data_IF_772365309260
#
_entry.id   IF_772365309260
#
_cell.length_a   1.000
_cell.length_b   1.000
_cell.length_c   1.000
_cell.angle_alpha   90.00
_cell.angle_beta   90.00
_cell.angle_gamma   90.00
#
_symmetry.space_group_name_H-M   'P 1'
#
loop_
_entity.id
_entity.type
_entity.pdbx_description
1 polymer ?
#
# COMPACT_ATOMS: atom_id res chain seq x y z
N UNK A 1 -4.05 -14.73 -0.81
CA UNK A 1 -3.02 -14.59 -0.76
C UNK A 1 -2.31 -13.34 -0.21
N UNK A 2 -1.17 -13.10 0.34
CA UNK A 2 -0.04 -11.96 1.22
C UNK A 2 0.75 -11.94 0.36
N UNK A 3 0.95 -10.37 0.07
CA UNK A 3 2.12 -9.62 -0.43
C UNK A 3 2.44 -8.73 0.39
N UNK A 4 3.87 -8.86 0.66
CA UNK A 4 4.33 -7.59 1.82
C UNK A 4 5.24 -6.64 0.93
N UNK A 5 5.58 -5.74 1.12
CA UNK A 5 5.85 -4.51 0.29
C UNK A 5 6.77 -3.77 1.53
N UNK A 6 8.42 -3.58 1.47
CA UNK A 6 9.00 -2.48 2.38
C UNK A 6 8.96 -1.15 1.81
N UNK A 7 8.53 0.23 1.93
CA UNK A 7 8.81 1.61 1.08
C UNK A 7 9.62 2.49 2.42
N UNK A 8 10.01 3.25 1.74
CA UNK A 8 10.44 4.50 2.45
C UNK A 8 9.00 5.38 2.84
N UNK A 9 9.48 5.96 3.84
CA UNK A 9 8.39 6.61 5.12
C UNK A 9 7.57 7.78 3.88
N UNK A 10 8.53 8.42 2.86
CA UNK A 10 8.13 9.47 2.35
C UNK A 10 7.32 8.90 1.03
N UNK A 11 7.58 7.51 0.28
CA UNK A 11 6.78 7.48 -0.58
C UNK A 11 5.22 6.69 0.02
N UNK A 12 5.43 6.63 1.27
CA UNK A 12 4.02 6.22 2.31
C UNK A 12 3.49 7.54 1.86
N UNK A 13 3.77 8.37 2.57
CA UNK A 13 2.87 9.81 2.33
C UNK A 13 2.17 10.08 0.83
N UNK A 14 2.74 9.64 0.18
CA UNK A 14 2.27 10.09 -1.78
C UNK A 14 1.09 8.75 -1.55
N UNK A 15 1.26 7.25 -0.91
CA UNK A 15 0.02 6.18 -1.21
C UNK A 15 -0.75 6.88 -0.33
N UNK A 16 -0.81 7.33 0.35
CA UNK A 16 -1.80 7.07 1.41
C UNK A 16 -2.61 9.09 0.95
N UNK A 17 -1.78 9.31 0.41
CA UNK A 17 -2.36 10.96 -0.20
C UNK A 17 -3.50 12.15 1.22
N UNK A 18 -3.89 12.65 0.37
CA UNK A 18 -4.66 13.91 1.58
C UNK A 18 -5.63 13.20 2.52
N UNK A 19 -5.45 13.00 3.40
CA UNK A 19 -6.76 12.36 4.26
C UNK A 19 -6.82 11.17 4.11
N UNK A 20 -5.94 10.38 3.19
CA UNK A 20 -6.34 9.29 2.96
C UNK A 20 -6.78 8.88 1.64
N UNK A 21 -7.23 9.24 1.21
CA UNK A 21 -7.91 9.81 -0.63
C UNK A 21 -7.60 8.39 -1.09
N UNK A 22 -6.53 8.58 -1.51
CA UNK A 22 -5.92 8.07 -2.58
C UNK A 22 -5.46 6.47 -2.12
N UNK A 23 -5.47 6.24 -1.08
CA UNK A 23 -4.73 4.80 -0.32
C UNK A 23 -6.62 4.17 -0.36
N UNK A 24 -7.75 4.91 -0.10
CA UNK A 24 -8.90 4.30 0.01
C UNK A 24 -9.19 4.03 -1.39
N UNK A 25 -9.37 4.52 -2.58
CA UNK A 25 -9.35 4.20 -3.56
C UNK A 25 -8.75 3.70 -4.12
N UNK A 26 -7.62 2.93 -4.20
CA UNK A 26 -6.79 1.84 -4.41
C UNK A 26 -6.95 0.65 -3.85
N UNK A 27 -7.77 0.66 -2.55
CA UNK A 27 -8.59 -0.07 -1.65
C UNK A 27 -9.68 -0.66 -2.45
N UNK A 28 -10.54 0.18 -2.88
CA UNK A 28 -11.77 0.47 -3.61
C UNK A 28 -11.59 0.03 -5.02
N UNK A 29 -10.86 0.44 -5.90
CA UNK A 29 -10.39 0.14 -7.55
C UNK A 29 -9.51 -1.75 -7.45
N UNK A 30 -8.98 -1.95 -6.60
CA UNK A 30 -8.61 -3.27 -7.07
C UNK A 30 -9.63 -4.31 -6.21
N UNK A 31 -10.01 -3.90 -5.02
CA UNK A 31 -10.76 -4.82 -3.80
C UNK A 31 -10.10 -5.49 -3.08
N UNK A 32 -8.72 -5.19 -2.69
CA UNK A 32 -7.49 -6.00 -2.07
C UNK A 32 -8.17 -5.09 -0.42
N UNK A 33 -7.31 -5.71 0.39
CA UNK A 33 -7.16 -5.26 1.76
C UNK A 33 -5.78 -4.99 1.71
N UNK A 34 -5.64 -3.46 2.35
CA UNK A 34 -4.18 -3.03 2.40
C UNK A 34 -4.00 -2.22 3.40
N UNK A 35 -3.36 -3.05 4.11
CA UNK A 35 -2.31 -2.26 5.49
C UNK A 35 -1.19 -1.73 5.02
N UNK A 36 -0.82 -0.63 6.12
CA UNK A 36 0.15 0.02 6.36
C UNK A 36 0.91 0.15 7.05
N UNK A 37 1.91 -0.28 8.22
CA UNK A 37 2.47 -0.18 9.44
C UNK A 37 4.07 0.01 9.23
N UNK A 38 4.30 0.41 10.52
CA UNK A 38 5.78 1.21 10.77
C UNK A 38 6.72 -0.32 10.80
N UNK A 39 8.20 -0.32 9.71
CA UNK A 39 8.97 -1.81 9.94
C UNK A 39 9.14 -2.28 11.33
N UNK A 40 10.26 -1.30 11.82
CA UNK A 40 10.83 -1.22 12.85
C UNK A 40 10.91 -0.07 13.78
N UNK A 41 11.13 0.21 15.10
CA UNK A 41 11.34 1.48 15.66
C UNK A 41 13.08 1.77 15.29
N UNK A 42 13.14 2.98 15.07
CA UNK A 42 14.82 3.61 14.14
C UNK A 42 14.86 3.38 12.81
N UNK A 43 14.19 3.02 12.08
CA UNK A 43 13.72 3.00 10.81
C UNK A 43 12.78 4.00 10.04
N UNK A 44 13.30 4.79 9.01
CA UNK A 44 12.51 5.09 8.06
C UNK A 44 11.78 4.54 6.81
N UNK A 45 11.20 3.44 7.31
CA UNK A 45 10.49 2.27 6.29
C UNK A 45 9.37 1.69 6.82
N UNK A 46 8.30 1.67 5.78
CA UNK A 46 6.77 1.29 5.97
C UNK A 46 6.85 0.25 5.70
N UNK A 47 6.13 -0.96 6.09
CA UNK A 47 5.67 -2.17 5.25
C UNK A 47 4.16 -1.91 5.03
N UNK A 48 3.82 -2.02 3.85
CA UNK A 48 2.48 -1.96 2.70
C UNK A 48 2.40 -3.73 2.53
N UNK A 49 1.08 -4.20 3.42
CA UNK A 49 1.06 -5.36 3.30
C UNK A 49 -0.74 -5.58 2.69
N UNK A 50 -0.71 -6.62 1.27
CA UNK A 50 -1.31 -6.24 0.29
C UNK A 50 -2.17 -7.97 0.88
N UNK A 51 -3.61 -8.13 1.03
CA UNK A 51 -4.08 -9.19 1.06
C UNK A 51 -5.48 -9.40 -0.07
N UNK A 52 -5.37 -9.99 -0.55
CA UNK A 52 -6.53 -10.67 -1.79
C UNK A 52 -6.40 -12.09 -2.92
N UNK A 53 -6.84 -11.81 -3.93
CA UNK A 53 -6.72 -12.77 -4.87
C UNK A 53 -5.28 -12.37 -5.60
N UNK A 54 -4.58 -13.15 -6.57
CA UNK A 54 -4.05 -12.96 -7.32
C UNK A 54 -3.66 -11.46 -8.31
N UNK A 55 -5.17 -11.68 -9.07
CA UNK A 55 -5.83 -10.27 -9.75
C UNK A 55 -5.80 -9.10 -8.94
N UNK A 56 -6.49 -9.22 -7.82
CA UNK A 56 -6.53 -7.77 -7.03
C UNK A 56 -5.20 -7.57 -6.40
N UNK A 57 -4.29 -8.68 -6.06
CA UNK A 57 -2.72 -7.92 -5.61
C UNK A 57 -2.01 -7.57 -6.87
N UNK A 58 -1.81 -8.13 -7.97
CA UNK A 58 -1.68 -7.21 -9.22
C UNK A 58 -2.07 -5.66 -9.40
N UNK A 59 -3.19 -6.27 -9.30
CA UNK A 59 -3.88 -4.77 -9.33
C UNK A 59 -3.63 -3.72 -8.80
N UNK A 60 -3.81 -3.93 -7.22
CA UNK A 60 -3.06 -3.02 -6.03
C UNK A 60 -1.74 -2.65 -6.26
N UNK A 61 -0.62 -3.75 -6.80
CA UNK A 61 0.48 -2.92 -7.01
C UNK A 61 0.70 -2.03 -8.12
N UNK A 62 0.15 -1.82 -9.34
CA UNK A 62 0.29 -1.52 -10.23
C UNK A 62 -0.46 -0.11 -10.05
N UNK A 63 -1.46 0.20 -9.50
CA UNK A 63 -2.22 1.41 -8.63
C UNK A 63 -0.97 1.96 -7.84
N UNK A 64 -0.23 1.17 -6.93
CA UNK A 64 0.57 2.23 -5.91
C UNK A 64 1.85 2.49 -6.64
N UNK A 65 2.22 2.08 -8.03
CA UNK A 65 3.18 2.45 -8.77
C UNK A 65 2.72 3.71 -9.07
N UNK A 66 1.47 3.85 -9.71
CA UNK A 66 1.21 5.42 -10.56
C UNK A 66 1.03 6.76 -9.55
N UNK A 67 1.88 7.83 -10.17
CA UNK A 67 1.79 8.71 -9.52
C UNK A 67 0.56 9.59 -9.69
#
# INVERSE_FOLDING_TARGET
MVLQVTIPKDAAGAIIGKGGARIRKIRSDSGASISIEDSRPGTNDRIITINGSEPQIKHAQYLLQQR
#
